data_IF_465737831636
#
_entry.id   IF_465737831636
#
_cell.length_a   1.000
_cell.length_b   1.000
_cell.length_c   1.000
_cell.angle_alpha   90.00
_cell.angle_beta   90.00
_cell.angle_gamma   90.00
#
_symmetry.space_group_name_H-M   'P 1'
#
loop_
_entity.id
_entity.type
_entity.pdbx_description
1 polymer ?
#
# COMPACT_ATOMS: atom_id res chain seq x y z
N UNK A 1 11.00 2.17 15.24
CA UNK A 1 10.96 2.46 13.98
C UNK A 1 12.36 2.86 13.18
N UNK A 2 12.94 2.21 12.19
CA UNK A 2 14.63 2.36 11.57
C UNK A 2 14.48 3.49 11.23
N UNK A 3 13.40 3.94 10.14
CA UNK A 3 12.77 5.35 9.45
C UNK A 3 13.38 6.61 10.53
N UNK A 4 12.66 6.81 11.57
CA UNK A 4 12.87 8.18 12.30
C UNK A 4 14.00 7.61 13.00
N UNK A 5 15.05 6.74 12.91
CA UNK A 5 16.47 7.58 13.69
C UNK A 5 17.11 7.67 12.19
N UNK A 6 17.00 6.66 11.33
CA UNK A 6 17.60 7.80 9.71
C UNK A 6 17.54 8.91 9.89
N UNK A 7 16.40 9.69 9.74
CA UNK A 7 15.63 11.10 9.60
C UNK A 7 16.93 11.87 10.98
N UNK A 8 16.52 11.15 11.99
CA UNK A 8 17.17 12.01 13.37
C UNK A 8 18.77 11.94 12.80
N UNK A 9 19.09 11.23 12.62
CA UNK A 9 21.08 11.28 12.21
C UNK A 9 20.96 11.61 11.46
N UNK A 10 20.20 12.02 10.28
CA UNK A 10 20.28 13.05 9.29
C UNK A 10 20.08 14.36 9.49
N UNK A 11 19.15 15.04 10.46
CA UNK A 11 18.95 15.93 11.15
C UNK A 11 20.65 16.44 11.67
N UNK A 12 20.46 15.40 12.25
CA UNK A 12 21.88 15.75 13.44
C UNK A 12 23.43 16.15 12.15
N UNK A 13 23.35 15.33 11.53
CA UNK A 13 24.67 15.40 10.41
C UNK A 13 24.23 17.07 9.73
N UNK A 14 23.15 17.35 9.41
CA UNK A 14 22.76 18.45 8.63
C UNK A 14 22.76 19.89 9.42
N UNK A 15 22.59 19.88 11.06
CA UNK A 15 22.67 20.74 11.99
C UNK A 15 24.50 20.57 12.28
N UNK A 16 24.91 20.18 12.16
CA UNK A 16 26.79 19.47 12.74
C UNK A 16 27.70 20.39 11.78
N UNK A 17 26.93 20.08 10.21
CA UNK A 17 27.35 20.62 9.08
C UNK A 17 27.16 21.75 8.97
N UNK A 18 26.14 22.73 9.44
CA UNK A 18 25.96 24.17 9.24
C UNK A 18 26.35 24.75 10.34
N UNK A 19 26.66 24.39 11.10
CA UNK A 19 26.94 25.17 12.69
C UNK A 19 28.84 24.87 12.27
N UNK A 20 29.33 23.86 12.07
CA UNK A 20 30.65 23.54 11.27
C UNK A 20 30.98 25.07 10.61
N UNK A 21 30.29 24.77 9.42
CA UNK A 21 30.99 25.89 8.49
C UNK A 21 30.01 27.17 8.86
N UNK A 22 29.35 27.37 9.55
CA UNK A 22 29.27 28.72 10.34
C UNK A 22 30.06 29.19 10.69
N UNK A 23 31.04 28.30 11.63
CA UNK A 23 32.09 29.03 12.52
C UNK A 23 33.02 28.81 11.35
N UNK A 24 33.29 28.31 10.82
CA UNK A 24 34.15 28.30 9.47
C UNK A 24 34.11 29.75 9.00
N UNK A 25 33.31 30.06 8.03
CA UNK A 25 32.85 31.12 7.58
C UNK A 25 33.03 32.66 8.69
N UNK A 26 32.93 32.61 9.78
CA UNK A 26 33.15 33.30 11.09
C UNK A 26 34.66 33.73 11.38
N UNK A 27 35.06 32.79 11.25
CA UNK A 27 36.76 32.57 11.87
C UNK A 27 37.54 32.88 10.72
N UNK A 28 37.18 32.65 9.77
CA UNK A 28 37.74 33.31 8.12
C UNK A 28 37.28 34.89 7.99
N UNK A 29 36.44 35.19 8.40
CA UNK A 29 35.81 36.46 8.27
C UNK A 29 36.70 37.84 9.45
N UNK A 30 36.59 36.99 10.90
CA UNK A 30 37.69 37.20 11.53
C UNK A 30 38.97 37.18 11.04
N UNK A 31 39.30 36.79 10.82
CA UNK A 31 41.00 36.20 10.24
C UNK A 31 40.98 37.71 9.05
N UNK A 32 40.30 37.54 7.97
CA UNK A 32 39.97 38.73 7.16
C UNK A 32 39.82 39.77 7.05
N UNK A 33 39.71 40.26 8.11
CA UNK A 33 39.34 41.53 8.74
C UNK A 33 40.06 41.81 9.27
N UNK A 34 41.24 40.55 10.37
CA UNK A 34 42.63 41.04 10.71
C UNK A 34 43.74 41.76 9.56
N UNK A 35 43.27 40.97 8.72
CA UNK A 35 44.48 40.68 7.46
C UNK A 35 44.13 42.29 7.00
N UNK A 36 43.21 42.72 6.54
CA UNK A 36 42.59 44.03 6.46
C UNK A 36 43.40 45.02 7.06
N UNK A 37 43.17 45.01 8.90
CA UNK A 37 43.54 46.55 9.26
C UNK A 37 44.87 46.43 9.70
N UNK A 38 45.55 44.51 9.84
CA UNK A 38 46.64 44.97 10.33
C UNK A 38 47.64 44.10 9.50
N UNK A 39 48.32 44.98 8.52
CA UNK A 39 48.96 44.27 7.32
C UNK A 39 50.37 43.38 7.63
N UNK A 40 50.74 44.04 8.87
CA UNK A 40 52.35 43.44 9.35
C UNK A 40 51.86 42.22 10.43
N UNK A 41 50.74 42.07 11.06
CA UNK A 41 50.93 40.86 12.48
C UNK A 41 50.74 39.81 11.61
N UNK A 42 50.79 38.99 10.36
CA UNK A 42 50.25 37.75 9.97
C UNK A 42 51.23 37.11 9.74
N UNK A 43 52.52 37.16 9.68
CA UNK A 43 53.65 36.58 9.68
C UNK A 43 53.83 35.56 10.75
N UNK A 44 53.23 35.36 11.71
CA UNK A 44 53.28 34.65 12.65
C UNK A 44 52.41 33.27 12.78
N UNK A 45 51.40 33.67 11.89
CA UNK A 45 50.29 32.32 11.90
C UNK A 45 50.80 31.50 10.73
N UNK A 46 51.90 31.51 10.17
CA UNK A 46 52.81 30.15 9.22
C UNK A 46 51.27 29.73 8.02
N UNK A 47 50.86 30.93 7.86
CA UNK A 47 49.64 30.51 6.73
C UNK A 47 50.54 31.41 5.31
N UNK A 48 51.23 30.71 4.70
CA UNK A 48 52.15 30.97 3.58
C UNK A 48 50.99 30.94 2.44
N UNK A 49 49.73 32.03 2.63
CA UNK A 49 48.77 32.16 1.02
C UNK A 49 48.16 33.54 0.87
N UNK A 50 48.44 34.62 0.13
CA UNK A 50 47.54 35.74 -0.30
C UNK A 50 46.55 35.12 -0.58
N UNK A 51 45.46 35.60 0.04
CA UNK A 51 44.04 35.17 0.24
C UNK A 51 43.46 34.92 -1.23
N UNK A 52 43.04 33.70 -1.31
CA UNK A 52 42.23 33.41 -2.70
C UNK A 52 41.98 34.63 -3.64
N UNK A 53 41.74 34.82 -4.73
CA UNK A 53 41.23 36.18 -5.61
C UNK A 53 39.53 36.64 -5.19
N UNK A 54 38.52 35.19 -4.98
CA UNK A 54 37.40 35.36 -4.65
C UNK A 54 37.00 36.27 -3.32
N UNK A 55 38.18 36.53 -2.53
CA UNK A 55 38.26 37.27 -1.15
C UNK A 55 38.62 38.48 -1.28
N UNK A 56 39.38 39.02 -2.55
CA UNK A 56 39.96 40.69 -3.05
C UNK A 56 38.94 40.75 -3.54
N UNK A 57 37.65 40.55 -3.22
CA UNK A 57 36.22 41.54 -4.16
C UNK A 57 36.20 42.73 -2.59
N UNK A 58 36.02 43.79 -2.61
CA UNK A 58 36.06 44.93 -2.25
C UNK A 58 34.22 44.92 -1.66
N UNK A 59 33.60 44.12 -2.11
CA UNK A 59 32.08 44.07 -2.29
C UNK A 59 32.02 43.68 -0.42
N UNK A 60 31.35 44.27 -0.45
CA UNK A 60 31.12 44.31 1.30
C UNK A 60 29.77 43.37 0.78
N UNK A 61 30.31 42.11 1.82
CA UNK A 61 28.90 41.28 2.36
C UNK A 61 29.12 40.22 1.66
N UNK A 62 30.18 39.68 0.86
CA UNK A 62 30.33 38.56 0.27
C UNK A 62 30.15 37.34 1.31
N UNK A 63 31.06 37.43 2.25
CA UNK A 63 31.25 36.27 3.76
C UNK A 63 29.31 36.32 4.03
N UNK A 64 28.68 37.30 4.28
CA UNK A 64 27.58 37.46 4.46
C UNK A 64 26.29 36.79 3.63
N UNK A 65 26.33 36.66 2.15
CA UNK A 65 25.95 36.19 0.98
C UNK A 65 26.23 34.79 1.17
N UNK A 66 27.63 34.05 1.21
CA UNK A 66 27.83 32.91 1.74
C UNK A 66 27.44 32.45 2.85
N UNK A 67 26.95 33.06 3.80
CA UNK A 67 26.07 32.30 4.88
C UNK A 67 25.14 32.26 4.54
N UNK A 68 24.29 33.08 4.48
CA UNK A 68 22.95 33.35 3.52
C UNK A 68 22.44 31.67 2.28
N UNK A 69 23.42 31.62 1.90
CA UNK A 69 23.22 30.40 0.28
C UNK A 69 23.35 29.17 1.25
N UNK A 70 24.41 28.87 2.01
CA UNK A 70 24.63 27.99 3.32
C UNK A 70 23.33 27.54 4.08
N UNK A 71 22.41 28.56 4.75
CA UNK A 71 21.17 28.90 5.34
C UNK A 71 20.73 27.90 4.38
N UNK A 72 20.24 28.55 3.25
CA UNK A 72 19.10 28.26 2.15
C UNK A 72 19.16 26.84 1.59
N UNK A 73 20.86 26.28 1.44
CA UNK A 73 21.10 24.89 1.15
C UNK A 73 20.52 23.57 2.56
N UNK A 74 20.98 23.97 3.46
CA UNK A 74 20.64 23.73 4.45
C UNK A 74 18.97 23.09 4.54
N UNK A 75 18.81 24.51 4.93
CA UNK A 75 16.77 24.33 5.05
C UNK A 75 16.31 23.23 3.76
N UNK A 76 16.66 23.34 2.34
CA UNK A 76 16.04 23.09 1.37
C UNK A 76 16.50 21.17 1.68
N UNK A 77 17.51 21.27 2.57
CA UNK A 77 18.01 19.61 2.45
C UNK A 77 16.98 19.42 4.23
N UNK A 78 17.31 20.30 4.97
CA UNK A 78 15.95 19.70 5.70
C UNK A 78 14.92 19.28 5.56
N UNK A 79 14.01 20.21 4.64
CA UNK A 79 12.94 20.11 3.96
C UNK A 79 12.91 18.99 3.25
N UNK A 80 13.39 18.45 2.58
CA UNK A 80 13.44 17.26 1.94
C UNK A 80 14.07 16.07 2.65
N UNK A 81 14.42 15.57 3.73
CA UNK A 81 14.71 14.74 4.39
C UNK A 81 13.41 14.72 5.65
N UNK A 82 12.34 15.47 5.70
CA UNK A 82 11.44 15.38 6.32
C UNK A 82 10.63 14.77 5.21
N UNK A 83 10.43 15.17 3.79
CA UNK A 83 9.60 14.22 2.83
C UNK A 83 10.20 12.89 2.98
N UNK A 84 11.31 12.50 2.66
CA UNK A 84 11.38 11.18 2.76
C UNK A 84 10.87 10.44 4.17
N UNK A 85 11.59 11.32 4.90
CA UNK A 85 10.91 10.50 6.21
C UNK A 85 9.64 10.46 6.25
N UNK A 86 8.24 11.22 6.14
CA UNK A 86 7.04 10.83 6.22
C UNK A 86 6.36 9.63 5.07
N UNK A 87 7.21 10.07 3.55
CA UNK A 87 7.04 8.74 2.47
C UNK A 87 7.75 7.15 2.91
N UNK A 88 9.05 7.38 3.81
CA UNK A 88 9.75 6.01 4.27
C UNK A 88 8.42 5.42 5.29
N UNK A 89 8.64 5.65 6.11
CA UNK A 89 7.59 5.89 7.51
C UNK A 89 6.21 5.17 6.70
N UNK A 90 5.47 5.66 5.48
CA UNK A 90 4.53 4.87 5.03
C UNK A 90 5.16 3.38 5.15
N UNK A 91 5.97 3.23 3.69
CA UNK A 91 6.63 2.44 3.46
C UNK A 91 7.05 1.17 5.10
N UNK A 92 7.66 1.49 5.76
CA UNK A 92 7.51 0.73 7.21
C UNK A 92 6.28 -0.01 8.06
N UNK A 93 5.51 1.40 8.12
CA UNK A 93 4.18 0.91 7.95
C UNK A 93 3.62 -0.17 7.40
N UNK A 94 3.91 -0.01 5.69
CA UNK A 94 3.01 -1.19 4.64
C UNK A 94 3.38 -2.67 5.37
N UNK A 95 4.90 -2.62 5.65
CA UNK A 95 5.98 -3.78 5.56
C UNK A 95 5.09 -4.94 6.76
N UNK A 96 5.03 -3.90 8.07
CA UNK A 96 3.79 -4.72 9.18
C UNK A 96 2.69 -4.61 9.45
N UNK A 97 1.94 -3.65 8.67
CA UNK A 97 0.88 -3.54 8.43
C UNK A 97 0.05 -3.48 7.16
N UNK A 98 -0.59 -4.20 6.45
CA UNK A 98 -1.24 -4.05 4.92
C UNK A 98 -2.71 -3.58 4.76
N UNK A 99 -2.93 -4.03 5.71
CA UNK A 99 -4.55 -3.25 6.09
C UNK A 99 -4.82 -2.14 5.47
N UNK A 100 -4.62 -0.87 6.35
CA UNK A 100 -4.60 0.43 6.10
C UNK A 100 -4.57 0.36 4.67
N UNK A 101 -3.71 -0.23 3.96
CA UNK A 101 -3.35 0.22 2.06
C UNK A 101 -4.47 -0.92 1.28
N UNK A 102 -5.22 -1.83 2.03
CA UNK A 102 -6.19 -2.82 1.33
C UNK A 102 -7.10 -1.51 0.87
N UNK A 103 -7.72 -0.81 -0.11
CA UNK A 103 -8.46 0.46 -0.92
C UNK A 103 -9.29 -0.60 -1.79
N UNK A 104 -10.65 -0.92 -1.44
CA UNK A 104 -11.32 -1.36 -2.07
C UNK A 104 -12.10 -0.83 -3.74
N UNK A 105 -11.58 0.63 -3.51
CA UNK A 105 -12.07 1.81 -4.62
C UNK A 105 -10.77 2.18 -5.24
N UNK A 106 -9.65 1.64 -5.25
CA UNK A 106 -8.48 2.17 -6.05
C UNK A 106 -8.09 0.84 -6.71
N UNK A 107 -7.85 1.05 -8.06
CA UNK A 107 -7.52 0.39 -9.32
C UNK A 107 -6.28 0.43 -9.33
N UNK A 108 -5.43 -0.40 -9.43
CA UNK A 108 -3.91 -0.21 -10.25
C UNK A 108 -4.40 -0.96 -11.47
N UNK A 109 -3.55 -0.24 -12.43
CA UNK A 109 -3.48 -0.68 -13.84
C UNK A 109 -2.01 -1.17 -13.85
N UNK A 110 -1.63 -2.54 -14.35
CA UNK A 110 -0.21 -3.04 -14.52
C UNK A 110 0.08 -3.61 -16.02
N UNK A 111 1.29 -3.11 -16.65
CA UNK A 111 1.06 -3.56 -17.86
C UNK A 111 1.05 -5.49 -17.84
N UNK A 112 0.74 -6.04 -18.73
CA UNK A 112 1.08 -7.18 -18.72
C UNK A 112 2.26 -8.07 -18.61
N UNK A 113 2.88 -7.30 -18.90
CA UNK A 113 4.84 -7.24 -19.04
C UNK A 113 5.15 -7.85 -17.65
N UNK A 114 4.99 -6.40 -17.01
CA UNK A 114 4.99 -6.21 -15.42
C UNK A 114 4.36 -7.54 -14.54
N UNK A 115 3.34 -7.80 -14.69
CA UNK A 115 2.72 -9.04 -13.90
C UNK A 115 3.55 -10.47 -14.36
N UNK A 116 3.63 -10.56 -15.72
CA UNK A 116 4.59 -11.82 -16.12
C UNK A 116 6.05 -11.81 -15.58
N UNK A 117 6.31 -10.83 -15.08
CA UNK A 117 8.00 -10.69 -14.64
C UNK A 117 8.03 -10.51 -13.28
N UNK A 118 6.58 -10.63 -12.27
CA UNK A 118 6.85 -11.22 -10.78
C UNK A 118 7.23 -12.44 -10.41
N UNK A 119 8.57 -12.11 -9.87
CA UNK A 119 8.90 -13.65 -9.10
C UNK A 119 8.06 -13.90 -7.52
N UNK A 120 7.44 -12.83 -7.41
CA UNK A 120 7.17 -13.19 -5.51
C UNK A 120 5.77 -12.58 -5.49
N UNK A 121 5.38 -12.82 -4.09
CA UNK A 121 4.26 -12.17 -3.50
C UNK A 121 4.97 -10.56 -2.85
N UNK A 122 6.68 -11.23 -2.90
CA UNK A 122 7.11 -9.47 -2.02
C UNK A 122 7.47 -8.52 -3.73
N UNK A 123 7.20 -9.06 -4.27
CA UNK A 123 7.60 -8.17 -5.59
C UNK A 123 6.00 -7.57 -6.10
N UNK A 124 5.08 -8.18 -5.49
CA UNK A 124 3.74 -7.64 -6.08
C UNK A 124 3.45 -6.90 -4.89
N UNK A 125 3.56 -6.90 -3.92
CA UNK A 125 4.17 -6.14 -2.79
C UNK A 125 4.26 -4.21 -3.09
N UNK A 126 5.99 -4.51 -3.22
CA UNK A 126 6.58 -3.76 -3.78
C UNK A 126 6.25 -2.89 -4.86
N UNK A 127 5.72 -3.71 -5.97
CA UNK A 127 5.05 -2.71 -7.28
C UNK A 127 3.89 -1.91 -6.69
N UNK A 128 2.68 -2.37 -5.66
CA UNK A 128 1.62 -1.61 -5.61
C UNK A 128 1.92 -0.37 -4.51
N UNK A 129 2.66 -0.71 -3.47
CA UNK A 129 3.45 0.47 -2.15
C UNK A 129 4.12 1.73 -3.24
N UNK A 130 5.17 1.20 -4.12
CA UNK A 130 5.81 2.03 -4.66
C UNK A 130 5.46 2.90 -5.89
N UNK A 131 3.90 2.47 -6.59
CA UNK A 131 2.88 3.03 -6.89
C UNK A 131 2.40 4.27 -5.99
N UNK A 132 1.82 4.10 -5.17
CA UNK A 132 1.57 4.82 -4.39
C UNK A 132 2.61 6.13 -3.74
N UNK A 133 3.26 5.61 -3.24
CA UNK A 133 4.21 6.92 -2.52
C UNK A 133 5.02 7.40 -3.71
N UNK A 134 5.06 6.82 -4.92
CA UNK A 134 5.46 7.45 -6.48
C UNK A 134 4.19 9.29 -6.28
N UNK A 135 3.40 8.82 -6.01
CA UNK A 135 2.07 9.67 -5.99
C UNK A 135 2.55 10.78 -4.85
N UNK A 136 2.85 10.42 -3.71
CA UNK A 136 2.64 11.30 -2.77
C UNK A 136 3.99 11.73 -2.99
N UNK A 137 5.26 11.63 -3.35
CA UNK A 137 6.62 12.19 -3.68
C UNK A 137 6.23 13.58 -4.48
N UNK A 138 5.76 13.29 -5.88
CA UNK A 138 5.07 14.15 -6.81
C UNK A 138 4.13 15.25 -5.93
N UNK A 139 3.23 14.81 -4.92
CA UNK A 139 2.49 15.87 -4.87
C UNK A 139 2.58 16.63 -3.50
N UNK A 140 3.64 17.02 -2.88
CA UNK A 140 4.30 17.80 -2.06
C UNK A 140 3.16 17.18 -0.74
N UNK A 141 3.40 18.23 0.38
CA UNK A 141 3.35 18.00 1.85
C UNK A 141 1.82 17.55 2.08
N UNK A 142 0.74 18.49 0.94
CA UNK A 142 -0.36 18.65 1.07
C UNK A 142 -1.18 17.34 1.01
N UNK A 143 -0.46 16.35 -0.09
CA UNK A 143 -0.80 14.79 -0.36
C UNK A 143 -0.41 13.94 0.37
N UNK A 144 0.36 14.25 1.18
CA UNK A 144 1.29 13.51 2.24
C UNK A 144 0.41 13.06 3.75
N UNK A 145 -0.14 14.37 3.78
CA UNK A 145 -1.29 14.76 5.08
C UNK A 145 -2.14 14.37 4.81
N UNK A 146 -3.04 14.21 3.22
CA UNK A 146 -4.17 13.57 3.23
C UNK A 146 -4.22 12.16 3.08
N UNK A 147 -3.36 11.84 2.28
CA UNK A 147 -3.02 10.26 2.43
C UNK A 147 -2.74 9.69 4.21
N UNK A 148 -1.53 10.34 4.93
CA UNK A 148 -1.79 10.24 6.33
C UNK A 148 -3.59 10.01 7.35
N UNK A 149 -3.65 10.80 7.04
CA UNK A 149 -5.21 11.40 7.85
C UNK A 149 -6.23 10.00 7.10
N UNK A 150 -6.15 9.73 5.86
CA UNK A 150 -7.60 8.85 5.07
C UNK A 150 -6.67 7.85 5.36
N UNK A 151 -5.93 7.06 4.92
CA UNK A 151 -5.57 5.51 5.10
C UNK A 151 -4.39 5.40 6.34
N UNK A 152 -3.95 5.81 7.08
CA UNK A 152 -3.94 5.72 8.57
C UNK A 152 -4.69 6.13 9.58
N UNK A 153 -5.41 7.34 9.75
CA UNK A 153 -6.41 7.59 10.32
C UNK A 153 -5.32 8.56 11.67
N UNK A 154 -4.20 9.16 11.09
CA UNK A 154 -3.23 10.26 11.57
C UNK A 154 -3.40 11.96 11.08
N UNK A 155 -3.89 12.59 12.01
CA UNK A 155 -4.11 14.09 11.58
C UNK A 155 -2.80 14.97 12.22
N UNK A 156 -1.82 14.35 10.61
CA UNK A 156 -0.71 14.98 10.74
C UNK A 156 -0.60 16.97 10.90
N UNK A 157 -1.90 17.51 10.05
CA UNK A 157 -2.08 18.66 9.88
C UNK A 157 -2.37 19.37 11.77
N UNK A 158 -2.22 18.40 12.73
CA UNK A 158 -2.44 19.22 14.40
C UNK A 158 -1.17 18.55 14.67
N UNK A 159 0.11 17.92 14.25
CA UNK A 159 0.81 17.80 15.05
C UNK A 159 1.44 19.15 15.12
N UNK A 160 2.65 20.02 16.17
CA UNK A 160 3.07 21.06 16.28
C UNK A 160 4.25 21.20 15.29
N UNK A 161 4.87 21.84 14.34
CA UNK A 161 4.15 23.34 14.83
C UNK A 161 2.49 23.44 13.75
N UNK A 162 2.13 22.83 13.29
CA UNK A 162 0.47 22.82 12.59
C UNK A 162 0.98 23.07 11.37
N UNK A 163 -0.01 22.65 10.43
CA UNK A 163 -0.09 22.46 8.77
C UNK A 163 0.13 24.17 8.30
N UNK A 164 -0.27 24.94 8.67
CA UNK A 164 0.00 26.29 8.15
C UNK A 164 1.94 26.62 8.13
N UNK A 165 2.42 25.96 8.92
CA UNK A 165 3.72 26.39 9.43
C UNK A 165 4.81 25.71 8.35
N UNK A 166 4.50 23.81 8.33
CA UNK A 166 4.99 22.85 8.00
C UNK A 166 4.57 23.80 6.17
N UNK A 167 3.22 23.75 5.53
CA UNK A 167 3.00 24.09 4.26
C UNK A 167 3.56 25.13 3.77
N UNK A 168 4.17 26.27 4.82
CA UNK A 168 5.30 27.58 4.54
C UNK A 168 6.68 26.72 4.41
N UNK A 169 7.00 25.64 5.18
CA UNK A 169 8.52 25.20 5.18
C UNK A 169 8.65 24.49 3.61
N UNK A 170 7.87 23.78 2.83
CA UNK A 170 7.31 23.14 1.74
C UNK A 170 7.73 24.28 0.64
N UNK A 171 6.53 25.01 0.18
CA UNK A 171 6.17 26.07 -0.50
C UNK A 171 7.45 27.38 -0.74
N UNK A 172 8.68 27.39 0.30
CA UNK A 172 9.57 28.21 0.71
C UNK A 172 11.10 27.10 -0.09
N UNK A 173 10.98 26.36 0.15
CA UNK A 173 11.65 25.09 -0.37
C UNK A 173 11.29 25.45 -1.91
N UNK A 174 9.99 24.89 -2.28
CA UNK A 174 9.61 25.44 -3.30
C UNK A 174 10.37 26.90 -4.36
N UNK A 175 10.21 27.61 -3.86
CA UNK A 175 10.64 28.90 -4.17
C UNK A 175 12.25 28.88 -4.53
N UNK A 176 12.67 28.49 -3.53
CA UNK A 176 14.83 28.59 -3.70
C UNK A 176 14.58 27.71 -4.50
N UNK A 177 14.33 26.46 -4.71
CA UNK A 177 14.89 25.58 -5.61
C UNK A 177 14.08 25.81 -7.09
N UNK A 178 13.24 26.16 -7.00
CA UNK A 178 12.52 26.46 -8.26
C UNK A 178 12.19 28.00 -9.01
N UNK A 179 12.68 28.43 -8.07
CA UNK A 179 12.23 29.95 -8.69
C UNK A 179 13.26 31.21 -8.41
N UNK A 180 14.80 30.48 -8.18
CA UNK A 180 15.86 30.99 -7.09
C UNK A 180 15.62 32.41 -6.25
N UNK A 181 14.40 31.37 -4.88
CA UNK A 181 14.12 32.56 -4.23
C UNK A 181 12.93 33.71 -4.76
N UNK A 182 12.72 33.82 -5.74
CA UNK A 182 11.37 34.99 -6.25
C UNK A 182 10.34 34.31 -5.41
N UNK A 183 9.73 35.39 -4.90
CA UNK A 183 8.07 34.88 -4.30
C UNK A 183 7.66 35.39 -5.58
N UNK A 184 6.24 34.91 -5.39
CA UNK A 184 4.65 35.24 -6.22
C UNK A 184 3.86 35.73 -5.20
N UNK A 185 2.78 36.44 -6.16
CA UNK A 185 2.24 37.00 -5.32
C UNK A 185 1.12 36.22 -4.76
N UNK A 186 0.86 34.86 -4.65
CA UNK A 186 0.18 33.79 -4.46
C UNK A 186 0.70 33.42 -3.44
N UNK A 187 2.25 32.97 -2.73
CA UNK A 187 3.07 33.04 -1.54
C UNK A 187 2.73 34.44 -1.08
N UNK A 188 3.29 35.19 -1.46
CA UNK A 188 2.71 36.98 -0.34
C UNK A 188 1.65 36.87 -0.13
N UNK A 189 0.61 36.73 -0.89
CA UNK A 189 -0.99 36.82 -0.30
C UNK A 189 -1.38 35.99 0.55
N UNK A 190 -0.32 34.55 0.74
CA UNK A 190 -0.61 33.53 1.38
C UNK A 190 -0.29 33.87 3.35
N UNK A 191 0.69 33.89 2.81
CA UNK A 191 1.70 34.10 4.15
C UNK A 191 2.31 35.72 4.83
N UNK A 192 1.15 36.60 4.07
CA UNK A 192 2.12 38.32 4.58
C UNK A 192 3.27 38.61 3.92
N UNK A 193 4.26 38.09 2.97
CA UNK A 193 5.20 38.25 2.91
C UNK A 193 5.24 39.32 1.77
N UNK A 194 6.38 40.42 2.30
CA UNK A 194 6.12 41.77 1.56
C UNK A 194 7.34 41.60 0.32
N UNK A 195 8.56 41.05 0.80
CA UNK A 195 9.61 40.85 0.10
C UNK A 195 9.82 39.97 -1.62
N UNK A 196 10.26 40.54 -2.49
CA UNK A 196 10.57 39.75 -3.92
C UNK A 196 11.45 38.49 -3.96
N UNK A 197 12.38 38.76 -2.68
CA UNK A 197 13.06 37.54 -2.79
C UNK A 197 12.82 36.92 -1.52
N UNK A 198 12.49 35.64 -1.00
CA UNK A 198 12.75 34.81 0.21
C UNK A 198 14.38 34.57 0.63
N UNK A 199 14.90 34.58 1.55
CA UNK A 199 15.56 34.12 2.32
C UNK A 199 15.58 33.28 3.53
N UNK A 200 16.60 32.77 3.85
CA UNK A 200 16.37 31.76 5.23
C UNK A 200 17.51 32.84 6.28
N UNK A 201 16.88 32.89 7.44
CA UNK A 201 17.35 33.87 8.28
C UNK A 201 17.90 32.51 9.36
N UNK A 202 19.44 32.85 9.61
CA UNK A 202 19.70 31.59 10.73
C UNK A 202 18.82 31.25 12.38
N UNK A 203 18.37 32.42 12.43
CA UNK A 203 16.94 32.14 13.58
C UNK A 203 16.25 31.68 13.03
N UNK A 204 15.77 31.44 11.81
CA UNK A 204 14.50 31.02 11.11
C UNK A 204 14.62 29.12 10.98
N UNK A 205 16.05 29.43 10.56
CA UNK A 205 16.69 28.02 10.14
C UNK A 205 16.46 26.92 11.75
N UNK A 206 17.24 27.92 12.70
CA UNK A 206 17.06 26.90 13.97
C UNK A 206 15.62 26.40 14.38
N UNK A 207 14.62 27.65 14.48
CA UNK A 207 13.28 27.11 14.80
C UNK A 207 12.91 26.04 13.61
N UNK A 208 13.44 25.89 12.23
CA UNK A 208 12.82 24.56 11.32
C UNK A 208 13.38 23.66 12.38
N UNK A 209 14.68 23.65 12.57
CA UNK A 209 15.09 22.10 13.14
C UNK A 209 14.65 21.70 14.66
N UNK A 210 13.88 22.93 15.19
CA UNK A 210 13.09 22.33 16.72
C UNK A 210 11.78 21.99 16.23
N UNK A 211 11.01 22.88 15.04
CA UNK A 211 9.71 22.27 14.26
C UNK A 211 9.90 20.74 14.31
N UNK A 212 11.00 20.69 13.26
CA UNK A 212 11.12 19.04 12.30
C UNK A 212 11.57 17.97 13.52
N UNK A 213 11.95 18.34 14.08
CA UNK A 213 12.57 17.35 15.82
C UNK A 213 11.09 16.84 16.24
N UNK A 214 10.45 17.56 16.70
CA UNK A 214 8.98 17.50 17.74
C UNK A 214 8.10 16.87 17.17
N UNK A 215 8.15 17.81 15.44
CA UNK A 215 7.43 17.05 14.90
C UNK A 215 7.13 15.59 14.52
N UNK A 216 8.37 15.43 14.14
CA UNK A 216 8.84 13.79 13.96
C UNK A 216 8.55 12.56 15.32
N UNK A 217 9.17 13.37 16.13
CA UNK A 217 8.79 12.63 17.36
C UNK A 217 7.32 12.37 18.04
N UNK A 218 6.51 13.44 17.76
CA UNK A 218 5.28 13.32 18.29
C UNK A 218 4.29 12.18 16.81
N UNK A 219 5.13 12.39 15.79
CA UNK A 219 4.27 11.70 14.84
C UNK A 219 4.45 9.77 14.94
N UNK A 220 5.97 10.03 15.21
CA UNK A 220 6.02 8.29 15.73
C UNK A 220 5.20 8.02 16.65
N UNK A 221 5.34 9.15 17.94
CA UNK A 221 4.16 8.36 18.69
C UNK A 221 2.45 7.88 18.36
N UNK A 222 2.51 9.01 17.12
CA UNK A 222 0.75 8.65 17.16
C UNK A 222 0.88 7.52 15.91
N UNK A 223 1.96 7.27 15.01
CA UNK A 223 2.03 5.69 14.82
C UNK A 223 2.30 4.80 15.31
N UNK A 224 2.81 4.71 16.65
CA UNK A 224 3.50 3.60 17.46
C UNK A 224 1.63 3.24 18.06
N UNK A 225 1.24 4.08 18.40
CA UNK A 225 -0.21 4.12 19.25
C UNK A 225 -1.26 3.72 17.96
N UNK A 226 -1.51 3.88 16.72
CA UNK A 226 -2.16 2.91 15.87
C UNK A 226 -1.95 2.05 15.43
N UNK A 227 -0.43 1.56 15.54
CA UNK A 227 -0.31 0.47 15.17
C UNK A 227 -0.91 -0.85 16.49
N UNK A 228 -0.42 -0.16 17.16
CA UNK A 228 -0.42 -1.01 18.79
C UNK A 228 -2.53 -1.36 18.80
N UNK A 229 -3.35 -0.23 18.11
CA UNK A 229 -4.68 -0.46 18.58
C UNK A 229 -5.29 -1.59 17.30
N UNK A 230 -4.44 -2.07 16.25
CA UNK A 230 -4.03 -2.74 15.35
C UNK A 230 -5.46 -2.27 14.65
N UNK A 231 -4.87 -2.61 13.40
CA UNK A 231 -5.53 -2.02 11.71
C UNK A 231 -6.15 -3.44 11.35
N UNK A 232 -6.87 -3.82 12.21
CA UNK A 232 -8.05 -5.40 12.42
C UNK A 232 -9.16 -4.78 12.28
N UNK A 233 -9.28 -5.12 10.73
CA UNK A 233 -10.40 -6.12 10.48
C UNK A 233 -10.41 -7.26 10.27
N UNK A 234 -11.90 -7.82 10.95
CA UNK A 234 -11.88 -9.02 11.52
C UNK A 234 -11.46 -9.94 9.57
N UNK A 235 -10.64 -10.94 9.78
CA UNK A 235 -10.23 -11.99 9.01
C UNK A 235 -11.32 -12.88 9.26
N UNK A 236 -12.17 -12.45 7.92
CA UNK A 236 -13.64 -13.59 7.44
C UNK A 236 -12.98 -15.00 7.49
N UNK A 237 -12.17 -15.61 8.57
CA UNK A 237 -12.00 -16.57 7.85
C UNK A 237 -12.72 -17.98 7.14
N UNK A 238 -12.68 -17.92 5.65
CA UNK A 238 -13.29 -18.61 5.09
C UNK A 238 -12.65 -20.29 5.38
N UNK A 239 -13.49 -20.84 5.90
CA UNK A 239 -13.05 -22.26 6.26
C UNK A 239 -12.94 -22.94 5.00
N UNK A 240 -11.96 -24.11 5.23
CA UNK A 240 -11.36 -24.39 4.18
C UNK A 240 -12.62 -25.58 3.57
N UNK A 241 -13.10 -25.40 2.59
CA UNK A 241 -13.72 -26.45 1.98
C UNK A 241 -13.40 -28.07 1.93
N UNK A 242 -12.26 -28.38 1.57
CA UNK A 242 -11.45 -29.61 1.94
C UNK A 242 -10.04 -29.10 2.29
N UNK A 243 -9.57 -30.70 2.77
CA UNK A 243 -8.46 -30.60 3.35
C UNK A 243 -7.67 -31.94 2.66
N UNK A 244 -6.78 -32.35 2.21
CA UNK A 244 -6.12 -33.42 1.90
C UNK A 244 -4.21 -33.27 2.76
N UNK A 245 -4.20 -34.75 2.81
CA UNK A 245 -2.95 -35.10 3.90
C UNK A 245 -2.29 -36.21 2.50
N UNK A 246 -1.39 -36.30 1.68
CA UNK A 246 -0.32 -36.90 0.91
C UNK A 246 1.11 -37.60 1.75
N UNK A 247 0.69 -38.30 1.42
CA UNK A 247 2.08 -39.34 2.15
C UNK A 247 2.73 -39.85 1.12
N UNK A 248 3.94 -39.34 1.07
CA UNK A 248 5.06 -39.66 -0.49
C UNK A 248 6.39 -40.08 -0.31
N UNK A 249 6.34 -41.59 -0.85
CA UNK A 249 7.57 -41.70 -1.06
C UNK A 249 8.30 -41.72 -2.52
N UNK A 250 9.56 -41.01 -2.70
CA UNK A 250 10.09 -40.89 -4.07
C UNK A 250 10.74 -41.75 -4.49
N UNK A 251 10.78 -42.37 -5.80
CA UNK A 251 11.54 -43.64 -6.50
C UNK A 251 12.61 -43.33 -7.45
N UNK A 252 12.58 -41.93 -7.57
CA UNK A 252 13.62 -41.44 -8.08
C UNK A 252 13.58 -39.88 -8.80
N UNK A 253 14.38 -38.57 -8.62
CA UNK A 253 14.47 -38.05 -8.64
C UNK A 253 13.20 -36.93 -8.20
N UNK A 254 13.27 -35.55 -7.75
CA UNK A 254 12.10 -34.75 -7.35
C UNK A 254 11.21 -35.17 -8.48
N UNK A 255 9.78 -34.90 -8.62
CA UNK A 255 8.66 -34.51 -8.81
C UNK A 255 8.53 -33.31 -8.93
N UNK A 256 8.43 -32.22 -9.81
CA UNK A 256 8.14 -31.68 -9.64
C UNK A 256 7.12 -30.50 -8.73
N UNK A 257 5.90 -31.47 -8.96
CA UNK A 257 4.53 -31.77 -8.67
C UNK A 257 4.45 -30.71 -7.41
N UNK A 258 5.29 -30.89 -6.39
CA UNK A 258 5.39 -30.65 -4.75
C UNK A 258 6.40 -29.50 -4.73
N UNK A 259 6.71 -28.64 -5.62
CA UNK A 259 7.30 -27.71 -5.71
C UNK A 259 6.85 -26.31 -5.65
N UNK A 260 6.65 -25.62 -4.61
CA UNK A 260 5.87 -24.13 -4.41
C UNK A 260 5.61 -23.24 -5.51
N UNK A 261 5.83 -23.56 -6.81
CA UNK A 261 5.67 -22.97 -8.05
C UNK A 261 4.80 -23.55 -8.94
N UNK A 262 4.99 -24.74 -8.92
CA UNK A 262 4.27 -25.79 -9.55
C UNK A 262 2.68 -25.51 -9.68
N UNK A 263 2.51 -25.44 -11.06
CA UNK A 263 1.16 -24.28 -12.04
C UNK A 263 0.15 -25.59 -12.38
N UNK A 264 -0.86 -25.74 -12.26
CA UNK A 264 -1.93 -26.19 -12.77
C UNK A 264 -3.44 -26.11 -12.69
N UNK A 265 -4.23 -26.57 -13.70
CA UNK A 265 -5.49 -26.32 -13.65
C UNK A 265 -6.69 -26.83 -12.68
N UNK A 266 -7.40 -25.99 -11.96
CA UNK A 266 -8.55 -26.41 -11.34
C UNK A 266 -9.93 -26.29 -12.31
N UNK A 267 -10.63 -26.65 -12.99
CA UNK A 267 -11.62 -26.11 -13.93
C UNK A 267 -11.18 -25.12 -14.57
N UNK A 268 -12.16 -24.25 -14.42
CA UNK A 268 -11.11 -22.89 -15.67
C UNK A 268 -10.11 -22.17 -14.31
N UNK A 269 -10.00 -22.24 -13.48
CA UNK A 269 -8.72 -21.74 -12.33
C UNK A 269 -7.41 -22.04 -12.64
N UNK A 270 -6.73 -21.17 -12.85
CA UNK A 270 -4.56 -21.78 -12.65
C UNK A 270 -5.00 -21.65 -11.24
N UNK A 271 -4.07 -22.86 -10.39
CA UNK A 271 -3.56 -22.22 -9.26
C UNK A 271 -2.15 -23.09 -8.94
N UNK A 272 -1.76 -22.85 -7.91
CA UNK A 272 -0.26 -23.30 -7.53
C UNK A 272 -0.28 -23.84 -6.70
N UNK A 273 0.95 -25.23 -6.43
CA UNK A 273 0.85 -25.80 -5.03
C UNK A 273 0.87 -24.84 -3.84
N UNK A 274 1.76 -24.12 -3.74
CA UNK A 274 1.17 -23.10 -2.93
C UNK A 274 0.21 -22.88 -1.91
N UNK A 275 -0.60 -22.84 -2.90
CA UNK A 275 -1.84 -22.20 -2.48
C UNK A 275 -3.03 -23.14 -1.81
N UNK A 276 -2.25 -24.28 -1.51
CA UNK A 276 -3.30 -25.53 -1.55
C UNK A 276 -1.94 -26.30 -0.51
N UNK A 277 -0.75 -25.93 0.28
CA UNK A 277 -0.36 -26.51 0.90
C UNK A 277 -0.24 -25.34 2.40
N UNK A 278 -0.38 -26.80 3.30
CA UNK A 278 -0.50 -25.84 4.82
C UNK A 278 0.41 -25.92 5.27
N UNK A 279 1.57 -27.54 5.37
CA UNK A 279 2.88 -27.92 5.86
C UNK A 279 3.10 -29.20 5.78
N UNK A 280 4.09 -29.58 5.86
CA UNK A 280 4.79 -30.70 5.73
C UNK A 280 5.46 -31.15 6.96
N UNK A 281 5.36 -32.46 7.06
CA UNK A 281 5.73 -33.33 8.10
C UNK A 281 6.38 -34.51 8.08
N UNK A 282 7.54 -34.59 8.10
CA UNK A 282 8.27 -35.95 8.10
C UNK A 282 8.10 -36.97 9.16
N UNK A 283 7.33 -38.37 8.71
CA UNK A 283 7.24 -39.18 9.93
C UNK A 283 8.28 -40.53 9.45
N UNK A 284 8.98 -40.49 8.71
CA UNK A 284 10.90 -41.27 8.24
C UNK A 284 11.58 -39.87 7.34
N UNK A 285 12.58 -40.10 6.94
CA UNK A 285 13.62 -39.74 6.38
C UNK A 285 13.08 -39.77 4.74
N UNK A 286 12.25 -40.28 4.75
CA UNK A 286 12.28 -40.98 3.36
C UNK A 286 10.67 -40.48 2.59
N UNK A 287 9.69 -40.31 3.86
CA UNK A 287 8.50 -40.24 3.98
C UNK A 287 7.64 -38.82 3.93
N UNK A 288 8.12 -37.84 3.15
CA UNK A 288 7.11 -36.78 4.10
C UNK A 288 5.66 -36.98 3.64
N UNK A 289 5.06 -36.12 4.55
CA UNK A 289 3.51 -36.30 4.74
C UNK A 289 2.89 -34.40 4.59
N UNK A 290 2.30 -34.40 3.09
CA UNK A 290 2.02 -33.32 2.68
C UNK A 290 0.51 -32.48 3.21
N UNK A 291 0.05 -31.56 3.69
CA UNK A 291 -1.20 -31.35 4.46
C UNK A 291 -1.82 -29.97 3.31
N UNK A 292 -2.56 -30.42 2.69
CA UNK A 292 -3.05 -29.19 2.04
C UNK A 292 -4.76 -29.13 2.50
N UNK A 293 -4.91 -27.64 2.09
CA UNK A 293 -6.34 -26.48 2.37
C UNK A 293 -6.84 -26.44 0.88
N UNK A 294 -8.31 -25.94 0.69
CA UNK A 294 -8.91 -25.33 -0.40
C UNK A 294 -9.85 -25.77 -0.45
N UNK A 295 -10.28 -24.98 -1.70
CA UNK A 295 -11.89 -25.58 -2.25
C UNK A 295 -11.44 -27.01 -2.82
N UNK A 296 -13.06 -27.37 -3.06
CA UNK A 296 -13.24 -29.00 -3.50
C UNK A 296 -12.60 -28.82 -4.50
N UNK A 297 -12.56 -28.37 -5.54
CA UNK A 297 -12.19 -28.19 -7.05
C UNK A 297 -10.71 -28.47 -6.87
N UNK A 298 -9.91 -27.77 -6.29
CA UNK A 298 -8.22 -27.65 -6.38
C UNK A 298 -7.83 -28.61 -5.84
N UNK A 299 -8.61 -29.19 -4.70
CA UNK A 299 -7.73 -30.58 -4.38
C UNK A 299 -8.08 -32.03 -4.88
N UNK A 300 -9.04 -31.93 -5.21
CA UNK A 300 -9.66 -32.91 -6.38
C UNK A 300 -8.80 -33.02 -7.67
N UNK A 301 -8.67 -32.16 -8.34
CA UNK A 301 -7.85 -31.56 -9.64
C UNK A 301 -6.10 -32.04 -9.22
N UNK A 302 -5.42 -31.26 -8.10
CA UNK A 302 -4.28 -31.95 -7.62
C UNK A 302 -4.18 -33.27 -7.00
N UNK A 303 -5.21 -33.97 -6.37
CA UNK A 303 -5.29 -34.94 -6.44
C UNK A 303 -5.23 -36.00 -7.79
N UNK A 304 -5.71 -35.64 -8.57
CA UNK A 304 -5.87 -36.30 -9.66
C UNK A 304 -4.07 -36.70 -10.54
N UNK A 305 -3.55 -35.16 -10.28
CA UNK A 305 -2.25 -34.84 -10.69
C UNK A 305 -1.23 -36.39 -10.13
N UNK A 306 -1.75 -35.99 -8.87
CA UNK A 306 -0.86 -37.21 -7.94
C UNK A 306 -0.51 -38.48 -8.26
N UNK A 307 -2.47 -38.89 -8.26
CA UNK A 307 -2.55 -40.36 -8.53
C UNK A 307 -2.05 -40.55 -10.10
N UNK A 308 -1.50 -39.60 -11.26
CA UNK A 308 -1.18 -39.39 -12.36
C UNK A 308 0.44 -39.91 -12.70
N UNK A 309 1.09 -39.27 -11.50
CA UNK A 309 2.41 -39.41 -11.39
C UNK A 309 2.77 -40.83 -10.51
N UNK A 310 1.68 -41.43 -9.77
CA UNK A 310 1.73 -42.43 -9.09
C UNK A 310 1.50 -43.69 -10.04
N UNK A 311 0.66 -43.17 -10.76
CA UNK A 311 0.46 -44.61 -12.22
C UNK A 311 1.95 -44.17 -13.69
N UNK A 312 2.63 -43.50 -13.67
CA UNK A 312 3.80 -43.23 -13.79
C UNK A 312 4.68 -44.12 -13.21
N UNK A 313 5.04 -44.17 -11.54
CA UNK A 313 5.85 -45.03 -10.83
C UNK A 313 6.87 -43.86 -10.73
N UNK A 314 6.88 -42.64 -11.11
CA UNK A 314 7.61 -41.54 -10.32
C UNK A 314 7.71 -41.58 -8.80
N UNK A 315 6.55 -41.45 -8.49
CA UNK A 315 6.49 -41.46 -6.47
C UNK A 315 5.32 -42.78 -6.26
N UNK A 316 5.34 -43.15 -4.85
CA UNK A 316 4.22 -44.09 -4.77
C UNK A 316 3.76 -43.30 -3.53
N UNK A 317 2.24 -42.57 -3.45
CA UNK A 317 1.44 -41.60 -2.57
C UNK A 317 0.47 -42.73 -1.96
N UNK A 318 0.22 -42.27 -0.64
CA UNK A 318 -0.84 -42.49 -0.27
C UNK A 318 -2.13 -40.83 0.17
N UNK A 319 -3.49 -40.98 -0.23
CA UNK A 319 -3.82 -39.89 -0.45
C UNK A 319 -5.55 -40.28 0.58
N UNK A 320 -5.24 -39.01 1.02
CA UNK A 320 -6.44 -38.90 2.60
C UNK A 320 -7.00 -37.85 2.99
N UNK A 321 -8.25 -37.39 1.82
CA UNK A 321 -8.97 -36.44 1.42
C UNK A 321 -9.90 -36.39 2.21
N UNK A 322 -10.83 -34.97 2.99
CA UNK A 322 -11.43 -35.20 3.71
C UNK A 322 -12.11 -33.58 3.23
N UNK A 323 -12.80 -33.73 2.05
CA UNK A 323 -13.76 -33.05 1.32
C UNK A 323 -14.95 -32.80 2.18
N UNK A 324 -15.29 -31.38 3.20
CA UNK A 324 -16.56 -30.90 3.72
C UNK A 324 -17.96 -30.72 2.30
N UNK A 325 -18.39 -31.23 2.50
CA UNK A 325 -20.09 -31.64 1.70
C UNK A 325 -20.84 -29.87 1.71
N UNK A 326 -19.90 -28.89 1.51
CA UNK A 326 -20.19 -27.46 1.83
C UNK A 326 -21.13 -27.50 -0.06
N UNK A 327 -22.50 -27.28 0.05
CA UNK A 327 -23.06 -26.69 -0.64
C UNK A 327 -23.05 -27.96 -2.24
N UNK A 328 -23.32 -29.02 -2.13
CA UNK A 328 -24.72 -29.57 -3.12
C UNK A 328 -25.48 -28.36 -3.27
N UNK A 329 -26.37 -27.97 -4.43
CA UNK A 329 -27.09 -27.33 -4.29
C UNK A 329 -28.23 -28.51 -4.05
N UNK A 330 -28.75 -28.34 -2.86
CA UNK A 330 -30.27 -29.01 -2.18
C UNK A 330 -31.37 -28.75 -3.52
N UNK A 331 -31.56 -30.04 -4.00
CA UNK A 331 -32.27 -29.64 -5.10
C UNK A 331 -33.63 -29.26 -4.42
N UNK A 332 -34.55 -28.20 -4.29
CA UNK A 332 -35.22 -27.49 -4.24
C UNK A 332 -36.64 -28.66 -4.12
N UNK A 333 -36.97 -29.55 -3.27
CA UNK A 333 -38.29 -30.86 -3.57
C UNK A 333 -39.46 -29.57 -3.25
N UNK A 334 -39.85 -29.05 -4.38
CA UNK A 334 -41.48 -28.50 -4.12
C UNK A 334 -42.33 -29.65 -4.35
N UNK A 335 -42.76 -29.20 -2.68
CA UNK A 335 -43.73 -30.07 -2.17
C UNK A 335 -45.22 -29.64 -3.31
N UNK A 336 -46.25 -30.63 -3.53
CA UNK A 336 -47.37 -30.08 -4.55
C UNK A 336 -48.23 -29.35 -3.78
N UNK A 337 -48.40 -29.40 -2.26
CA UNK A 337 -48.88 -28.43 -1.70
C UNK A 337 -48.66 -27.19 -1.82
N UNK A 338 -47.18 -26.89 -2.03
CA UNK A 338 -46.99 -25.77 -2.04
C UNK A 338 -46.93 -25.14 -4.05
N UNK A 339 -46.69 -25.92 -4.70
CA UNK A 339 -47.10 -25.61 -5.91
C UNK A 339 -48.40 -25.50 -6.23
N UNK A 340 -49.48 -25.87 -6.01
CA UNK A 340 -50.98 -25.79 -5.78
C UNK A 340 -50.96 -24.26 -5.17
N UNK A 341 -50.20 -24.02 -3.74
CA UNK A 341 -50.91 -22.67 -3.07
C UNK A 341 -50.31 -21.51 -3.87
N UNK A 342 -49.06 -21.75 -4.62
CA UNK A 342 -48.48 -20.90 -5.82
C UNK A 342 -49.35 -20.89 -7.01
N UNK A 343 -50.48 -22.21 -7.21
CA UNK A 343 -51.09 -21.76 -8.21
C UNK A 343 -52.45 -21.16 -8.02
N UNK A 344 -53.11 -21.04 -6.91
CA UNK A 344 -54.11 -20.02 -6.48
C UNK A 344 -53.88 -18.65 -6.46
N UNK A 345 -52.38 -18.85 -6.39
CA UNK A 345 -51.94 -17.02 -6.41
C UNK A 345 -51.69 -16.30 -7.42
N UNK A 346 -51.73 -16.97 -8.42
CA UNK A 346 -51.15 -16.63 -9.83
C UNK A 346 -52.16 -16.35 -10.40
N UNK A 347 -52.35 -15.35 -11.17
CA UNK A 347 -53.46 -14.31 -11.79
C UNK A 347 -53.62 -15.41 -12.95
N UNK A 348 -54.84 -14.87 -13.51
CA UNK A 348 -55.00 -15.42 -15.11
C UNK A 348 -53.87 -14.71 -16.12
N UNK A 349 -53.29 -15.85 -17.01
CA UNK A 349 -52.32 -15.49 -18.06
C UNK A 349 -52.68 -14.28 -19.41
N UNK A 350 -52.45 -13.69 -19.69
CA UNK A 350 -50.84 -13.73 -20.05
C UNK A 350 -50.43 -12.75 -18.57
N UNK A 351 -49.16 -13.47 -17.86
CA UNK A 351 -48.87 -12.78 -16.79
C UNK A 351 -47.53 -11.25 -17.15
N UNK A 352 -47.91 -10.10 -16.15
CA UNK A 352 -46.95 -9.22 -16.07
C UNK A 352 -45.25 -9.71 -16.18
N UNK A 353 -44.46 -8.72 -16.72
CA UNK A 353 -43.00 -8.93 -16.56
C UNK A 353 -42.64 -9.19 -14.97
N UNK A 354 -42.26 -10.19 -14.51
CA UNK A 354 -41.57 -10.10 -13.09
C UNK A 354 -42.59 -10.52 -12.42
N UNK A 355 -43.85 -11.56 -12.39
CA UNK A 355 -45.15 -11.76 -11.78
C UNK A 355 -44.47 -12.72 -10.99
N UNK A 356 -43.50 -13.91 -10.98
CA UNK A 356 -42.87 -14.47 -10.22
C UNK A 356 -42.34 -13.81 -9.12
N UNK A 357 -42.06 -12.69 -8.47
CA UNK A 357 -40.97 -11.69 -8.08
C UNK A 357 -42.58 -11.43 -7.03
N UNK A 358 -43.39 -10.74 -7.88
CA UNK A 358 -44.61 -10.21 -6.91
C UNK A 358 -45.06 -11.21 -5.81
N UNK A 359 -45.71 -12.88 -6.39
CA UNK A 359 -46.37 -13.73 -6.30
C UNK A 359 -44.85 -14.40 -4.87
N UNK A 360 -43.77 -14.20 -5.47
CA UNK A 360 -42.72 -14.57 -4.11
C UNK A 360 -42.54 -13.49 -3.33
N UNK A 361 -42.99 -12.47 -3.62
CA UNK A 361 -42.70 -11.32 -2.34
C UNK A 361 -44.55 -11.81 -1.37
N UNK A 362 -45.34 -11.66 -2.15
CA UNK A 362 -46.54 -12.22 -1.58
C UNK A 362 -46.77 -13.13 -1.11
N UNK A 363 -45.82 -14.28 -0.83
CA UNK A 363 -46.59 -15.50 -0.74
C UNK A 363 -45.10 -15.96 0.55
N UNK A 364 -43.84 -15.13 0.70
CA UNK A 364 -42.99 -14.66 1.73
C UNK A 364 -41.72 -15.64 1.16
N UNK A 365 -41.69 -16.30 0.04
CA UNK A 365 -40.85 -17.42 -0.85
C UNK A 365 -39.78 -16.88 -1.29
N UNK A 366 -38.87 -17.40 -2.16
CA UNK A 366 -37.93 -16.97 -2.73
C UNK A 366 -38.23 -17.38 -4.52
N UNK A 367 -38.10 -15.91 -5.41
CA UNK A 367 -37.78 -15.74 -6.47
C UNK A 367 -37.78 -17.52 -7.28
N UNK A 368 -36.83 -17.85 -6.78
CA UNK A 368 -36.42 -19.70 -7.67
C UNK A 368 -37.54 -20.20 -6.79
N UNK A 369 -38.12 -20.29 -6.03
CA UNK A 369 -39.10 -21.27 -5.45
C UNK A 369 -40.11 -21.47 -6.35
N UNK A 370 -40.40 -19.80 -6.68
CA UNK A 370 -41.74 -19.70 -7.05
C UNK A 370 -41.66 -20.04 -8.62
N UNK A 371 -40.25 -19.44 -9.62
CA UNK A 371 -40.02 -19.45 -10.60
C UNK A 371 -40.23 -20.92 -11.13
N UNK A 372 -39.51 -21.91 -10.04
CA UNK A 372 -39.54 -23.19 -10.46
C UNK A 372 -41.09 -23.53 -10.51
N UNK A 373 -41.47 -23.21 -9.82
CA UNK A 373 -43.23 -24.04 -9.37
C UNK A 373 -43.93 -23.40 -10.65
N UNK A 374 -43.54 -22.24 -11.57
CA UNK A 374 -44.35 -22.39 -12.33
C UNK A 374 -43.47 -22.78 -13.80
N UNK A 375 -42.35 -22.84 -13.51
CA UNK A 375 -42.06 -24.19 -14.67
C UNK A 375 -42.36 -25.27 -14.61
N UNK A 376 -43.03 -25.65 -13.36
CA UNK A 376 -43.69 -27.33 -13.42
C UNK A 376 -45.12 -27.22 -13.98
N UNK A 377 -45.66 -25.65 -13.18
CA UNK A 377 -47.12 -25.81 -13.87
C UNK A 377 -47.16 -26.12 -14.80
N UNK A 378 -45.96 -24.70 -16.19
CA UNK A 378 -46.50 -25.00 -17.13
C UNK A 378 -46.53 -26.55 -17.82
N UNK A 379 -45.39 -27.19 -17.17
CA UNK A 379 -44.24 -28.67 -17.97
C UNK A 379 -45.95 -29.87 -18.12
N UNK A 380 -47.04 -29.42 -16.43
CA UNK A 380 -47.89 -29.84 -16.12
C UNK A 380 -49.00 -30.00 -17.13
N UNK A 381 -49.08 -28.58 -17.85
CA UNK A 381 -50.19 -28.18 -18.46
C UNK A 381 -51.56 -27.59 -17.44
N UNK A 382 -50.91 -27.07 -16.75
CA UNK A 382 -51.89 -26.35 -15.81
C UNK A 382 -51.91 -24.48 -16.44
N UNK A 383 -50.82 -24.48 -16.65
CA UNK A 383 -50.70 -23.16 -17.39
C UNK A 383 -49.68 -22.89 -18.89
N UNK A 384 -50.39 -22.05 -19.79
CA UNK A 384 -49.48 -21.89 -21.10
C UNK A 384 -48.14 -21.44 -21.05
N UNK A 385 -47.09 -21.71 -22.01
CA UNK A 385 -45.78 -21.25 -21.77
C UNK A 385 -46.13 -19.86 -22.20
N UNK A 386 -45.29 -18.74 -21.70
CA UNK A 386 -45.21 -17.51 -22.07
C UNK A 386 -44.06 -16.65 -22.10
N UNK A 387 -43.69 -15.72 -22.30
CA UNK A 387 -41.90 -15.08 -22.51
C UNK A 387 -42.83 -13.54 -22.60
N UNK A 388 -41.88 -13.11 -21.71
CA UNK A 388 -41.95 -11.30 -21.87
C UNK A 388 -43.39 -10.70 -21.40
N UNK A 389 -44.84 -11.20 -20.86
CA UNK A 389 -45.72 -11.05 -20.84
C UNK A 389 -47.30 -11.29 -22.21
N UNK A 390 -46.58 -12.19 -23.10
CA UNK A 390 -46.84 -12.62 -23.75
C UNK A 390 -47.52 -13.91 -23.89
N UNK A 391 -48.39 -14.84 -24.29
CA UNK A 391 -48.48 -16.37 -24.35
C UNK A 391 -47.58 -16.68 -25.66
N UNK A 392 -46.76 -17.68 -25.35
CA UNK A 392 -46.31 -18.45 -26.83
C UNK A 392 -47.58 -19.24 -27.21
N UNK A 393 -47.97 -19.10 -28.16
CA UNK A 393 -48.81 -20.02 -29.34
C UNK A 393 -47.58 -21.64 -28.97
N UNK A 394 -48.55 -22.73 -28.80
CA UNK A 394 -48.02 -23.66 -29.53
C UNK A 394 -48.35 -24.31 -30.60
#
# INVERSE_FOLDING_TARGET
MRTHQQFITELKKLINFYRSSLYAYDQTDYFLYQWRKKKDSLLEIDIEANPPSFYKSKSKGVLSENQKNLAEIVFVRFVSALEVFLIDQIREIFISHKEPFKKENIILEFRQSDLLSIKSTADIYNLVISKELRRLSSGGFNEIVKYYNKSLKIDVAKIYPGFKVMEEYHQRRHLLVHRLGKTDQFYRNKYNYQEHNITVENFYLESCFEDFKKFSEELLEQVKNRSKENFSIQKANKKPEAKCQIEVEFSKKTTPIFESNYEFWAGDSLCMFNNLFDRKVFHSPQIPTFYLSGSAIEILAYNAIVEAEVKRCKIKATIVSKISKANSHKSITLDKHLIEKIRLKLPEQPWQKNQHKRTAKELGLSNAIVSKAITELIKNGSFKSQSGGKLLEG
#
